data_IF_035844442289
#
_entry.id   IF_035844442289
#
_cell.length_a   1.000
_cell.length_b   1.000
_cell.length_c   1.000
_cell.angle_alpha   90.00
_cell.angle_beta   90.00
_cell.angle_gamma   90.00
#
_symmetry.space_group_name_H-M   'P 1'
#
loop_
_entity.id
_entity.type
_entity.pdbx_description
1 polymer ?
#
# COMPACT_ATOMS: atom_id res chain seq x y z
N UNK A 1 -9.13 -1.53 16.41
CA UNK A 1 -9.68 -0.74 14.85
C UNK A 1 -8.55 -1.78 14.29
N UNK A 2 -9.40 -1.32 13.48
CA UNK A 2 -8.69 -2.30 11.87
C UNK A 2 -8.59 -1.12 10.86
N UNK A 3 -7.19 -0.91 10.52
CA UNK A 3 -6.76 0.09 9.68
C UNK A 3 -6.91 -0.19 8.17
N UNK A 4 -7.41 0.11 7.67
CA UNK A 4 -7.25 0.05 5.69
C UNK A 4 -6.74 0.92 4.94
N UNK A 5 -5.57 0.77 4.40
CA UNK A 5 -5.27 2.11 3.20
C UNK A 5 -6.60 2.54 2.38
N UNK A 6 -6.87 3.66 2.47
CA UNK A 6 -7.79 4.01 1.23
C UNK A 6 -7.44 4.87 0.51
N UNK A 7 -7.94 4.58 -0.87
CA UNK A 7 -7.75 5.02 -2.38
C UNK A 7 -9.34 5.46 -2.88
N UNK A 8 -9.18 6.18 -3.94
CA UNK A 8 -10.22 6.68 -4.54
C UNK A 8 -10.02 6.54 -5.97
N UNK A 9 -10.67 5.92 -7.19
CA UNK A 9 -10.25 5.66 -8.39
C UNK A 9 -10.11 7.60 -9.18
N UNK A 10 -11.33 7.84 -8.90
CA UNK A 10 -10.75 9.36 -9.20
C UNK A 10 -10.22 10.36 -8.81
N UNK A 11 -9.09 10.27 -8.13
CA UNK A 11 -8.39 10.93 -7.00
C UNK A 11 -7.44 10.40 -6.50
N UNK A 12 -5.96 11.13 -6.69
CA UNK A 12 -5.12 10.80 -6.16
C UNK A 12 -4.99 11.77 -4.09
N UNK A 13 -6.07 12.67 -4.40
CA UNK A 13 -5.96 13.25 -3.29
C UNK A 13 -6.92 12.87 -2.16
N UNK A 14 -7.06 13.25 -1.00
CA UNK A 14 -8.19 13.01 0.43
C UNK A 14 -8.78 12.42 -0.47
N UNK A 15 -9.12 10.65 -0.48
CA UNK A 15 -10.39 9.98 -1.21
C UNK A 15 -11.60 9.87 -0.50
N UNK A 16 -11.92 10.66 0.88
CA UNK A 16 -12.92 10.81 1.38
C UNK A 16 -12.64 11.32 2.62
N UNK A 17 -14.26 11.57 3.41
CA UNK A 17 -14.30 12.39 4.67
C UNK A 17 -13.16 11.85 5.54
N UNK A 18 -13.64 10.77 5.79
CA UNK A 18 -12.81 9.68 6.89
C UNK A 18 -11.94 9.35 6.77
N UNK A 19 -10.78 9.93 5.41
CA UNK A 19 -9.57 9.28 5.32
C UNK A 19 -8.60 10.35 6.17
N UNK A 20 -7.71 9.55 7.20
CA UNK A 20 -6.67 10.22 7.92
C UNK A 20 -5.47 10.09 7.41
N UNK A 21 -4.47 11.29 7.44
CA UNK A 21 -3.50 11.18 6.74
C UNK A 21 -2.45 10.37 8.07
N UNK A 22 -1.76 9.37 7.33
CA UNK A 22 -0.69 8.40 8.10
C UNK A 22 0.78 8.71 7.21
N UNK A 23 1.58 8.64 8.19
CA UNK A 23 3.14 8.52 7.39
C UNK A 23 3.21 6.95 7.38
N UNK A 24 4.18 6.22 6.58
CA UNK A 24 4.06 4.90 6.40
C UNK A 24 5.53 4.63 5.47
N UNK A 25 6.24 3.97 6.37
CA UNK A 25 7.66 3.40 5.35
C UNK A 25 6.99 2.38 4.28
N UNK A 26 7.73 2.98 3.24
CA UNK A 26 7.28 2.28 1.53
C UNK A 26 8.08 0.99 1.59
N UNK A 27 7.94 0.02 1.08
CA UNK A 27 8.33 -1.61 0.99
C UNK A 27 8.53 -1.42 -1.08
N UNK A 28 9.97 -1.42 -0.88
CA UNK A 28 10.32 -1.43 -2.77
C UNK A 28 10.86 -3.01 -2.85
N UNK A 29 9.82 -3.67 -3.62
CA UNK A 29 9.80 -4.98 -4.25
C UNK A 29 10.46 -5.41 -5.33
N UNK A 30 11.28 -6.17 -5.49
CA UNK A 30 11.54 -6.60 -6.65
C UNK A 30 11.63 -8.17 -7.22
N UNK A 31 11.47 -8.82 -8.25
CA UNK A 31 10.63 -9.89 -8.47
C UNK A 31 11.57 -11.15 -8.58
N UNK A 32 13.16 -10.66 -8.45
CA UNK A 32 14.19 -11.66 -8.12
C UNK A 32 13.93 -12.33 -6.65
N UNK A 33 14.90 -13.63 -6.86
CA UNK A 33 14.38 -14.55 -5.40
C UNK A 33 15.62 -13.81 -4.31
N UNK A 34 16.75 -13.73 -4.65
CA UNK A 34 18.04 -13.68 -3.69
C UNK A 34 18.82 -12.25 -3.69
N UNK A 35 19.16 -11.73 -2.69
CA UNK A 35 19.84 -10.46 -2.67
C UNK A 35 21.59 -10.80 -3.82
N UNK A 36 21.74 -11.68 -3.84
CA UNK A 36 22.97 -12.21 -4.95
C UNK A 36 22.43 -12.23 -6.10
N UNK A 37 21.14 -12.37 -6.51
CA UNK A 37 21.00 -12.25 -8.12
C UNK A 37 20.42 -10.76 -7.95
N UNK A 38 20.27 -10.03 -7.00
CA UNK A 38 19.87 -8.54 -7.32
C UNK A 38 21.00 -8.51 -7.52
N UNK A 39 22.19 -7.94 -6.83
CA UNK A 39 23.43 -7.52 -7.14
C UNK A 39 24.06 -7.46 -8.58
N UNK A 40 23.39 -8.63 -9.13
CA UNK A 40 23.75 -8.84 -10.60
C UNK A 40 22.65 -7.87 -11.56
N UNK A 41 21.51 -7.47 -11.24
CA UNK A 41 20.71 -6.26 -12.20
C UNK A 41 21.60 -5.39 -12.39
N UNK A 42 20.49 -4.50 -13.31
CA UNK A 42 21.06 -3.32 -13.70
C UNK A 42 20.83 -2.46 -12.52
N UNK A 43 19.58 -2.10 -12.15
CA UNK A 43 19.07 -1.79 -10.86
C UNK A 43 19.69 -1.56 -9.62
N UNK A 44 20.49 -2.99 -9.38
CA UNK A 44 20.98 -3.60 -8.07
C UNK A 44 21.79 -2.59 -7.21
N UNK A 45 22.76 -2.41 -7.92
CA UNK A 45 23.53 -1.17 -7.27
C UNK A 45 22.68 0.01 -6.74
N UNK A 46 21.83 0.90 -7.52
CA UNK A 46 21.00 1.13 -6.64
C UNK A 46 20.11 1.01 -5.38
N UNK A 47 19.73 -0.19 -6.15
CA UNK A 47 19.02 -1.13 -4.68
C UNK A 47 19.36 -1.11 -3.64
N UNK A 48 20.79 -1.61 -3.50
CA UNK A 48 21.43 -1.79 -2.31
C UNK A 48 22.25 -0.21 -1.68
N UNK A 49 22.10 1.12 -2.53
CA UNK A 49 22.99 2.12 -2.61
C UNK A 49 21.79 3.09 -1.23
N UNK A 50 20.15 2.81 -1.54
CA UNK A 50 19.42 3.31 -1.55
C UNK A 50 18.18 3.02 -0.55
N UNK A 51 17.54 3.42 0.24
CA UNK A 51 16.64 2.66 1.37
C UNK A 51 17.22 1.73 2.57
N UNK A 52 16.87 0.70 3.39
CA UNK A 52 17.19 0.25 4.40
C UNK A 52 16.72 -0.85 4.40
N UNK A 53 17.37 -2.29 4.90
CA UNK A 53 16.47 -3.42 5.83
C UNK A 53 16.31 -4.25 4.60
N UNK A 54 16.90 -4.69 3.57
CA UNK A 54 17.21 -5.37 2.35
C UNK A 54 16.91 -6.74 2.91
N UNK A 55 16.09 -6.90 2.13
CA UNK A 55 16.28 -8.73 2.84
C UNK A 55 15.14 -9.23 1.62
N UNK A 56 15.27 -10.56 1.64
CA UNK A 56 14.51 -11.73 1.20
C UNK A 56 13.41 -12.22 1.62
N UNK A 57 12.14 -11.89 1.21
CA UNK A 57 10.55 -12.12 1.71
C UNK A 57 9.90 -12.71 0.36
N UNK A 58 8.64 -13.16 0.57
CA UNK A 58 7.29 -13.84 0.12
C UNK A 58 7.98 -14.11 -1.54
N UNK A 59 9.52 -14.60 -2.23
CA UNK A 59 10.04 -14.82 -3.32
C UNK A 59 10.50 -13.71 -4.02
N UNK A 60 10.66 -12.91 -3.21
CA UNK A 60 11.20 -11.81 -3.78
C UNK A 60 12.46 -10.85 -2.75
N UNK A 61 13.03 -9.65 -3.13
CA UNK A 61 13.72 -9.28 -2.60
C UNK A 61 12.85 -7.78 -2.55
N UNK A 62 13.07 -7.25 -1.04
CA UNK A 62 12.84 -6.25 -0.34
C UNK A 62 13.69 -5.11 -0.10
N UNK A 63 13.09 -4.04 -0.06
CA UNK A 63 13.89 -3.14 0.97
C UNK A 63 12.54 -1.74 1.67
N UNK A 64 13.56 -1.35 2.79
CA UNK A 64 12.70 0.09 3.37
C UNK A 64 12.83 0.96 2.72
N UNK A 65 12.04 1.56 2.15
CA UNK A 65 12.11 3.55 1.78
C UNK A 65 11.79 4.91 2.59
N UNK A 66 12.09 5.91 2.12
CA UNK A 66 11.31 6.97 3.16
C UNK A 66 10.28 6.49 3.39
N UNK A 67 9.29 7.58 4.35
CA UNK A 67 8.16 7.70 5.16
C UNK A 67 7.60 7.99 3.70
N UNK A 68 6.42 7.84 3.09
CA UNK A 68 5.30 8.36 2.45
C UNK A 68 4.02 8.58 2.90
N UNK A 69 4.02 10.21 2.97
CA UNK A 69 1.80 9.88 3.43
C UNK A 69 1.26 9.39 2.31
N UNK A 70 0.32 8.48 3.33
CA UNK A 70 -0.92 7.61 3.04
C UNK A 70 -2.14 8.27 3.37
N UNK A 71 -3.09 7.82 2.66
CA UNK A 71 -4.83 8.39 3.59
C UNK A 71 -4.72 6.48 4.18
N UNK A 72 -5.62 6.84 5.18
CA UNK A 72 -6.08 5.34 5.72
C UNK A 72 -7.74 5.63 6.52
N UNK A 73 -8.35 4.34 6.73
CA UNK A 73 -9.67 4.48 7.24
C UNK A 73 -9.64 3.61 8.40
N UNK A 74 -10.73 3.54 9.47
CA UNK A 74 -10.65 3.01 10.72
C UNK A 74 -12.37 1.90 10.50
N UNK A 75 -12.26 0.83 9.97
CA UNK A 75 -13.15 0.48 9.97
C UNK A 75 -13.22 -1.17 10.95
N UNK A 76 -14.05 -1.35 11.92
CA UNK A 76 -14.32 -2.40 12.85
C UNK A 76 -15.11 -3.18 13.25
N UNK A 77 -16.27 -2.94 12.32
CA UNK A 77 -17.15 -3.23 12.51
C UNK A 77 -17.98 -3.88 10.98
N UNK A 78 -18.51 -5.06 10.74
CA UNK A 78 -19.28 -5.13 9.27
C UNK A 78 -20.33 -3.74 9.39
N UNK A 79 -20.62 -3.42 10.49
CA UNK A 79 -21.77 -2.61 10.27
C UNK A 79 -21.31 -1.36 9.98
N UNK A 80 -20.04 -1.11 10.14
CA UNK A 80 -19.01 -0.31 9.68
C UNK A 80 -19.15 0.06 8.00
N UNK A 81 -18.51 -1.33 7.81
CA UNK A 81 -18.04 -1.62 6.26
C UNK A 81 -19.49 -1.49 5.68
N UNK A 82 -20.48 -1.87 6.32
CA UNK A 82 -22.07 -1.56 5.37
C UNK A 82 -21.87 -0.05 5.28
N UNK A 83 -22.02 0.45 6.10
CA UNK A 83 -22.24 1.89 6.45
C UNK A 83 -21.20 2.93 5.27
N UNK A 84 -19.99 2.52 4.77
CA UNK A 84 -19.24 3.07 3.82
C UNK A 84 -19.46 2.61 2.79
N UNK A 85 -19.83 1.53 2.40
CA UNK A 85 -20.21 0.88 1.30
C UNK A 85 -21.91 1.69 0.94
N UNK A 86 -22.51 2.09 1.40
CA UNK A 86 -24.19 2.65 1.43
C UNK A 86 -23.17 3.92 1.14
N UNK A 87 -22.68 4.76 1.77
CA UNK A 87 -22.14 6.14 1.55
C UNK A 87 -21.49 6.55 0.03
N UNK A 88 -20.45 5.56 0.07
CA UNK A 88 -19.45 5.58 -1.25
C UNK A 88 -19.72 5.33 -2.29
N UNK A 89 -20.88 3.72 -2.21
CA UNK A 89 -21.00 3.32 -2.90
C UNK A 89 -19.82 2.04 -3.38
N UNK A 90 -19.53 1.75 -4.78
CA UNK A 90 -18.79 0.33 -5.07
C UNK A 90 -17.58 0.26 -4.40
N UNK A 91 -17.10 -0.46 -3.56
CA UNK A 91 -15.88 -0.86 -2.30
C UNK A 91 -15.40 -1.89 -2.77
N UNK A 92 -13.63 -1.85 -2.99
CA UNK A 92 -12.93 -2.88 -3.45
C UNK A 92 -11.97 -2.85 -2.33
N UNK A 93 -12.08 -4.17 -1.60
CA UNK A 93 -10.81 -4.85 -0.68
C UNK A 93 -10.14 -5.44 -1.16
N UNK A 94 -8.60 -4.83 -0.68
CA UNK A 94 -7.46 -5.37 -1.42
C UNK A 94 -6.65 -5.74 -0.45
N UNK A 95 -5.80 -7.04 -0.94
CA UNK A 95 -4.41 -6.78 -0.23
C UNK A 95 -3.69 -5.56 -0.61
N UNK A 96 -2.94 -5.46 1.11
CA UNK A 96 -1.92 -4.30 0.82
C UNK A 96 -0.74 -4.75 1.21
N UNK A 97 0.69 -4.61 0.65
CA UNK A 97 1.80 -5.05 0.98
C UNK A 97 3.60 -4.12 0.72
N UNK A 98 2.62 -3.06 0.28
CA UNK A 98 3.77 -2.35 -0.45
C UNK A 98 4.25 -0.95 0.71
N UNK A 99 3.20 -1.00 2.27
CA UNK A 99 3.46 -0.09 3.19
C UNK A 99 3.34 -1.09 4.63
N UNK A 100 4.27 -0.80 5.13
CA UNK A 100 5.06 -1.50 6.29
C UNK A 100 4.01 -1.21 7.55
N UNK A 101 3.28 -2.32 7.90
CA UNK A 101 1.86 -2.54 9.16
C UNK A 101 0.89 -2.30 8.30
N UNK A 102 0.72 -2.56 6.99
CA UNK A 102 -0.65 -2.27 6.66
C UNK A 102 -0.63 -3.73 5.73
N UNK A 103 -1.89 -4.27 5.79
CA UNK A 103 -2.40 -5.59 5.40
C UNK A 103 -3.44 -5.44 3.85
N UNK A 104 -4.14 -4.53 4.45
CA UNK A 104 -5.35 -4.38 3.30
C UNK A 104 -5.62 -3.04 3.31
N UNK A 105 -6.15 -2.89 1.56
CA UNK A 105 -6.53 -1.99 1.10
C UNK A 105 -8.19 -1.45 0.54
N UNK A 106 -8.32 -0.70 0.96
CA UNK A 106 -10.18 0.11 0.52
C UNK A 106 -9.63 1.01 -0.55
N UNK A 107 -10.64 0.41 -1.89
CA UNK A 107 -10.77 1.13 -2.64
C UNK A 107 -12.27 1.92 -3.34
N UNK A 108 -12.11 3.24 -3.43
CA UNK A 108 -13.92 3.76 -3.42
C UNK A 108 -13.55 3.77 -5.27
N UNK A 109 -13.97 3.14 -5.60
CA UNK A 109 -14.42 2.73 -7.30
C UNK A 109 -15.35 3.28 -7.97
N UNK A 110 -15.07 5.18 -8.53
CA UNK A 110 -16.00 5.54 -9.46
C UNK A 110 -16.23 5.33 -10.24
N UNK A 111 -15.19 4.22 -11.15
CA UNK A 111 -15.25 3.78 -12.73
C UNK A 111 -13.61 4.04 -13.06
N UNK A 112 -13.21 3.16 -14.17
CA UNK A 112 -12.07 2.45 -15.07
C UNK A 112 -11.40 4.11 -15.46
N UNK A 113 -9.91 3.93 -14.95
CA UNK A 113 -8.88 4.63 -15.30
C UNK A 113 -8.26 4.01 -16.81
N UNK A 114 -8.22 4.83 -18.08
CA UNK A 114 -7.46 4.83 -18.67
C UNK A 114 -6.26 4.68 -18.76
#
# INVERSE_FOLDING_TARGET
MMEFIIERSSTRNKPCKEAVPRDAIYIDRRTVKTLQEAKSKEWGKQFFETGDNHREELGMVARDLDERSIYIVNIDTLEEMISFFEKYGRIILGEEDNYKGYKYSLEIYDGWRE
#
